data_IF_793647340056
#
_entry.id   IF_793647340056
#
_cell.length_a   1.000
_cell.length_b   1.000
_cell.length_c   1.000
_cell.angle_alpha   90.00
_cell.angle_beta   90.00
_cell.angle_gamma   90.00
#
_symmetry.space_group_name_H-M   'P 1'
#
loop_
_entity.id
_entity.type
_entity.pdbx_description
1 polymer ?
#
# COMPACT_ATOMS: atom_id res chain seq x y z
N UNK A 1 -9.57 36.97 -2.12
CA UNK A 1 -8.84 36.27 -1.15
C UNK A 1 -7.43 36.24 -2.04
N UNK A 2 -6.22 36.45 -2.12
CA UNK A 2 -5.08 36.08 -2.30
C UNK A 2 -4.42 34.85 -1.57
N UNK A 3 -4.37 33.88 -1.52
CA UNK A 3 -3.55 32.98 -1.68
C UNK A 3 -1.64 33.02 -0.65
N UNK A 4 -1.06 34.14 -1.23
CA UNK A 4 0.07 34.60 -0.71
C UNK A 4 0.01 35.69 0.87
N UNK A 5 -0.78 36.09 0.74
CA UNK A 5 -1.03 37.10 1.75
C UNK A 5 -2.08 36.82 3.43
N UNK A 6 -2.75 36.15 3.30
CA UNK A 6 -3.40 35.59 5.09
C UNK A 6 -2.63 34.51 5.27
N UNK A 7 -2.99 34.30 7.10
CA UNK A 7 -2.61 33.30 7.84
C UNK A 7 -3.07 31.65 7.99
N UNK A 8 -4.41 31.90 6.91
CA UNK A 8 -4.72 30.50 6.13
C UNK A 8 -5.80 30.11 7.05
N UNK A 9 -5.71 30.67 7.83
CA UNK A 9 -6.81 30.01 9.17
C UNK A 9 -8.71 29.75 8.45
N UNK A 10 -8.69 30.42 7.69
CA UNK A 10 -10.04 30.62 7.32
C UNK A 10 -10.38 30.08 6.23
N UNK A 11 -8.97 29.25 4.94
CA UNK A 11 -9.49 28.42 3.80
C UNK A 11 -8.43 27.14 3.65
N UNK A 12 -7.30 27.28 4.59
CA UNK A 12 -6.58 26.11 4.45
C UNK A 12 -7.47 24.37 5.03
N UNK A 13 -8.47 24.81 5.41
CA UNK A 13 -8.83 23.83 5.79
C UNK A 13 -10.24 23.16 5.13
N UNK A 14 -10.85 24.25 4.52
CA UNK A 14 -11.70 23.94 2.52
C UNK A 14 -10.74 23.89 1.90
N UNK A 15 -9.38 23.90 1.65
CA UNK A 15 -8.73 23.59 0.47
C UNK A 15 -8.57 21.94 0.73
N UNK A 16 -8.22 21.66 1.94
CA UNK A 16 -8.24 20.09 1.92
C UNK A 16 -9.52 19.03 1.73
N UNK A 17 -10.49 19.42 1.97
CA UNK A 17 -12.18 19.14 1.67
C UNK A 17 -11.45 18.35 0.58
N UNK A 18 -12.79 17.36 0.72
CA UNK A 18 -12.92 16.13 -0.18
C UNK A 18 -12.77 16.65 -1.74
N UNK A 19 -13.86 17.96 -1.73
CA UNK A 19 -14.07 18.34 -3.39
C UNK A 19 -12.88 19.01 -3.87
N UNK A 20 -12.08 20.30 -3.12
CA UNK A 20 -11.15 21.09 -2.87
C UNK A 20 -9.70 20.58 -3.25
N UNK A 21 -9.75 19.54 -2.81
CA UNK A 21 -8.46 18.98 -2.56
C UNK A 21 -7.59 18.18 -3.84
N UNK A 22 -8.53 18.23 -4.78
CA UNK A 22 -8.05 18.25 -6.26
C UNK A 22 -6.92 19.00 -6.80
N UNK A 23 -6.78 20.80 -6.65
CA UNK A 23 -5.98 21.90 -6.51
C UNK A 23 -4.92 21.36 -6.51
N UNK A 24 -4.59 20.93 -4.87
CA UNK A 24 -3.39 20.82 -4.47
C UNK A 24 -2.46 19.52 -4.86
N UNK A 25 -3.49 18.47 -5.29
CA UNK A 25 -3.31 17.06 -5.62
C UNK A 25 -2.15 17.56 -7.23
N UNK A 26 -3.22 18.52 -7.75
CA UNK A 26 -2.38 19.03 -9.27
C UNK A 26 -1.41 20.26 -9.13
N UNK A 27 -1.53 21.33 -8.39
CA UNK A 27 -0.38 21.37 -7.92
C UNK A 27 1.03 20.60 -7.82
N UNK A 28 0.74 20.07 -6.90
CA UNK A 28 2.06 18.80 -6.43
C UNK A 28 2.61 18.06 -7.99
N UNK A 29 1.54 17.68 -8.34
CA UNK A 29 1.96 17.23 -10.12
C UNK A 29 2.31 18.19 -10.76
N UNK A 30 2.16 19.04 -10.78
CA UNK A 30 2.82 20.01 -11.86
C UNK A 30 4.01 20.37 -11.33
N UNK A 31 4.17 20.77 -9.98
CA UNK A 31 5.13 21.27 -9.55
C UNK A 31 6.60 20.02 -9.09
N UNK A 32 5.84 18.56 -9.62
CA UNK A 32 7.17 17.67 -9.68
C UNK A 32 6.96 17.66 -11.52
N UNK A 33 6.74 17.59 -12.37
CA UNK A 33 6.69 18.13 -13.47
C UNK A 33 7.21 16.81 -14.41
N UNK A 34 7.48 16.89 -15.64
CA UNK A 34 7.78 15.38 -16.23
C UNK A 34 9.21 15.27 -16.05
N UNK A 35 9.77 14.37 -15.49
CA UNK A 35 11.56 14.43 -15.73
C UNK A 35 12.44 14.02 -16.84
N UNK A 36 11.31 13.50 -18.08
CA UNK A 36 12.39 13.23 -18.58
C UNK A 36 11.80 13.71 -19.76
N UNK A 37 11.62 15.06 -19.79
CA UNK A 37 11.72 15.96 -20.75
C UNK A 37 12.83 16.66 -21.36
N UNK A 38 14.13 16.42 -20.33
CA UNK A 38 15.47 16.70 -20.91
C UNK A 38 16.65 15.21 -21.69
N UNK A 39 15.67 14.32 -21.57
CA UNK A 39 16.10 12.92 -21.36
C UNK A 39 16.55 13.40 -23.35
N UNK A 40 17.77 12.82 -23.99
CA UNK A 40 18.01 12.42 -25.16
C UNK A 40 17.41 11.22 -25.61
N UNK A 41 16.87 10.37 -24.78
CA UNK A 41 15.93 8.84 -25.05
C UNK A 41 15.05 8.49 -23.97
N UNK A 42 14.09 8.72 -24.62
CA UNK A 42 12.73 8.67 -23.51
C UNK A 42 11.97 7.87 -24.40
N UNK A 43 11.40 6.58 -23.50
CA UNK A 43 10.39 5.29 -24.56
C UNK A 43 9.18 5.84 -23.59
N UNK A 44 8.43 6.43 -24.30
CA UNK A 44 6.69 6.41 -23.66
C UNK A 44 5.83 5.38 -24.39
N UNK A 45 4.99 4.43 -23.27
CA UNK A 45 4.26 3.73 -23.81
C UNK A 45 3.49 3.70 -22.85
N UNK A 46 1.91 2.93 -23.18
CA UNK A 46 0.50 2.76 -22.56
C UNK A 46 0.72 0.90 -22.09
N UNK A 47 0.43 0.88 -21.04
CA UNK A 47 -0.12 -0.54 -20.90
C UNK A 47 -1.19 -1.19 -21.47
N UNK A 48 -1.70 -2.24 -21.88
CA UNK A 48 -1.88 -2.82 -22.91
C UNK A 48 -2.57 -3.90 -22.64
N UNK A 49 -3.98 -4.45 -23.01
CA UNK A 49 -4.70 -5.88 -23.09
C UNK A 49 -3.97 -6.76 -23.93
N UNK A 50 -3.87 -8.08 -23.79
CA UNK A 50 -3.70 -9.35 -24.55
C UNK A 50 -4.61 -9.02 -26.12
N UNK A 51 -3.88 -8.95 -27.18
CA UNK A 51 -4.63 -8.83 -28.49
C UNK A 51 -4.85 -7.13 -28.89
N UNK A 52 -4.60 -6.39 -27.84
CA UNK A 52 -4.80 -5.04 -28.66
C UNK A 52 -3.81 -4.32 -28.68
N UNK A 53 -3.34 -3.61 -30.08
CA UNK A 53 -2.15 -3.48 -30.69
C UNK A 53 -2.02 -1.89 -29.92
N UNK A 54 -0.95 -1.59 -29.27
CA UNK A 54 -0.71 -0.16 -28.38
C UNK A 54 0.67 0.24 -29.38
N UNK A 55 0.82 1.62 -29.58
CA UNK A 55 2.11 2.42 -29.96
C UNK A 55 3.06 2.84 -29.21
N UNK A 56 4.32 2.40 -29.21
CA UNK A 56 5.45 2.58 -29.00
C UNK A 56 5.83 4.06 -28.95
N UNK A 57 6.27 4.88 -28.24
CA UNK A 57 6.87 6.47 -29.12
C UNK A 57 8.03 6.30 -28.22
N UNK A 58 9.15 6.52 -28.71
CA UNK A 58 10.32 6.57 -29.12
C UNK A 58 11.08 8.05 -29.10
N UNK A 59 11.46 8.83 -28.31
CA UNK A 59 12.46 9.65 -28.48
C UNK A 59 13.41 9.69 -28.61
N UNK A 60 14.45 9.99 -29.98
CA UNK A 60 15.53 9.28 -29.81
C UNK A 60 16.08 10.24 -31.15
N UNK A 61 17.71 10.59 -31.08
CA UNK A 61 17.60 11.28 -32.51
C UNK A 61 18.03 10.02 -33.26
N UNK A 62 18.42 9.10 -33.01
CA UNK A 62 18.68 7.70 -34.22
C UNK A 62 17.56 7.11 -33.81
N UNK A 63 17.44 6.07 -35.09
CA UNK A 63 16.33 4.95 -35.00
C UNK A 63 16.76 4.01 -34.51
N UNK A 64 15.42 3.72 -33.54
CA UNK A 64 15.93 2.51 -32.82
C UNK A 64 15.40 1.45 -33.25
N UNK A 65 16.39 0.48 -32.97
CA UNK A 65 16.19 -1.01 -33.26
C UNK A 65 15.93 -1.88 -32.17
N UNK A 66 14.73 -2.42 -32.12
CA UNK A 66 14.09 -3.57 -31.20
C UNK A 66 14.03 -4.94 -32.37
N UNK A 67 14.02 -5.75 -31.32
CA UNK A 67 13.63 -7.22 -32.19
C UNK A 67 11.91 -7.52 -32.11
N UNK A 68 11.63 -7.40 -33.43
CA UNK A 68 10.26 -7.62 -33.79
C UNK A 68 9.55 -6.22 -33.90
N UNK A 69 9.71 -5.22 -33.34
CA UNK A 69 9.34 -4.14 -33.68
C UNK A 69 9.77 -3.15 -34.77
N UNK A 70 8.88 -2.39 -35.73
CA UNK A 70 9.64 -1.49 -36.87
C UNK A 70 9.00 -0.32 -36.53
N UNK A 71 9.88 0.73 -36.18
CA UNK A 71 10.14 1.97 -35.89
C UNK A 71 9.78 2.92 -37.44
N UNK A 72 8.79 3.59 -37.07
CA UNK A 72 8.39 4.71 -37.94
C UNK A 72 8.55 5.92 -37.59
N UNK A 73 8.96 6.79 -37.96
CA UNK A 73 9.75 8.12 -37.83
C UNK A 73 8.47 9.07 -38.21
N UNK A 74 7.59 9.70 -36.74
CA UNK A 74 6.33 10.63 -36.86
C UNK A 74 6.77 12.30 -36.53
N UNK A 75 8.14 12.25 -35.99
CA UNK A 75 8.55 13.63 -35.88
C UNK A 75 9.80 13.49 -36.29
N UNK A 76 10.72 15.05 -35.59
CA UNK A 76 11.52 14.95 -35.47
C UNK A 76 12.37 14.61 -34.18
N UNK A 77 13.30 13.61 -33.70
CA UNK A 77 13.45 12.77 -32.70
C UNK A 77 12.31 12.15 -32.18
N UNK A 78 11.48 11.89 -33.16
CA UNK A 78 10.30 11.06 -32.51
C UNK A 78 10.03 9.96 -33.12
N UNK A 79 10.25 8.48 -33.00
CA UNK A 79 9.42 7.33 -33.52
C UNK A 79 8.52 6.30 -33.14
N UNK A 80 7.94 5.99 -33.75
CA UNK A 80 6.38 4.94 -33.34
C UNK A 80 6.71 3.61 -33.88
N UNK A 81 6.26 2.86 -32.94
CA UNK A 81 6.33 1.21 -33.18
C UNK A 81 4.80 0.66 -33.00
N UNK A 82 4.24 -0.11 -33.31
CA UNK A 82 3.22 -0.98 -32.67
C UNK A 82 3.51 -2.42 -32.12
N UNK A 83 2.90 -2.83 -31.22
CA UNK A 83 3.30 -3.83 -30.55
C UNK A 83 1.66 -4.76 -30.23
N UNK A 84 1.81 -5.88 -30.38
CA UNK A 84 0.59 -6.37 -30.08
C UNK A 84 1.02 -8.11 -29.68
N UNK A 85 0.89 -7.50 -28.51
CA UNK A 85 1.09 -8.82 -27.45
C UNK A 85 0.26 -10.09 -27.52
N UNK A 86 0.65 -11.29 -28.10
CA UNK A 86 0.25 -12.37 -28.08
C UNK A 86 0.22 -13.22 -26.66
N UNK A 87 0.77 -13.47 -25.64
CA UNK A 87 0.66 -13.38 -24.32
C UNK A 87 0.63 -12.49 -23.18
N UNK A 88 0.35 -12.56 -21.88
CA UNK A 88 0.14 -11.69 -21.12
C UNK A 88 1.31 -12.25 -20.21
N UNK A 89 2.02 -10.98 -19.24
CA UNK A 89 3.04 -10.92 -18.89
C UNK A 89 3.78 -9.41 -18.98
N UNK A 90 4.98 -9.23 -18.40
CA UNK A 90 5.41 -7.77 -18.48
C UNK A 90 6.55 -8.35 -19.65
N UNK A 91 6.75 -7.13 -20.54
CA UNK A 91 7.41 -6.81 -21.87
C UNK A 91 8.33 -5.92 -21.52
N UNK A 92 9.60 -6.14 -21.83
CA UNK A 92 11.14 -5.26 -21.45
C UNK A 92 11.11 -4.64 -22.78
N UNK A 93 10.56 -3.66 -23.47
CA UNK A 93 11.30 -3.16 -24.67
C UNK A 93 12.03 -1.77 -24.40
N UNK A 94 13.28 -1.82 -24.91
CA UNK A 94 14.07 -1.01 -24.62
C UNK A 94 14.39 -0.90 -23.39
N UNK A 95 14.22 0.81 -22.67
CA UNK A 95 14.16 0.52 -21.67
C UNK A 95 13.03 1.06 -20.75
N UNK A 96 12.34 0.37 -21.56
CA UNK A 96 10.39 0.45 -21.38
C UNK A 96 10.11 -0.66 -20.71
N UNK A 97 9.10 -0.82 -19.48
CA UNK A 97 8.30 -1.83 -19.10
C UNK A 97 6.82 -2.06 -19.41
N UNK A 98 6.68 -2.84 -19.91
CA UNK A 98 5.39 -3.45 -20.22
C UNK A 98 4.45 -3.94 -19.70
N UNK A 99 3.58 -3.63 -19.02
CA UNK A 99 2.52 -5.25 -18.30
C UNK A 99 1.01 -4.97 -19.67
N UNK A 100 1.05 -6.49 -19.75
CA UNK A 100 0.30 -7.11 -20.80
C UNK A 100 -0.26 -7.63 -19.70
N UNK A 101 -1.96 -7.59 -19.47
CA UNK A 101 -3.36 -7.69 -19.05
C UNK A 101 -4.04 -8.37 -19.50
N UNK A 102 -4.74 -9.40 -18.80
CA UNK A 102 -6.08 -9.65 -19.23
C UNK A 102 -7.16 -9.08 -20.47
N UNK A 103 -7.84 -10.07 -20.77
CA UNK A 103 -8.59 -9.50 -22.25
C UNK A 103 -9.91 -8.59 -21.96
N UNK A 104 -10.03 -7.45 -22.24
CA UNK A 104 -10.87 -6.58 -22.63
C UNK A 104 -12.05 -7.55 -21.41
N UNK A 105 -12.72 -8.31 -21.73
CA UNK A 105 -13.76 -8.93 -21.63
C UNK A 105 -14.23 -8.78 -19.72
N UNK A 106 -12.79 -9.13 -19.22
CA UNK A 106 -12.75 -8.92 -17.80
C UNK A 106 -12.76 -7.64 -17.20
N UNK A 107 -12.15 -6.70 -18.38
CA UNK A 107 -12.14 -4.63 -17.47
C UNK A 107 -13.40 -4.69 -16.83
N UNK A 108 -14.90 -5.14 -17.44
CA UNK A 108 -16.58 -4.58 -16.97
C UNK A 108 -16.74 -5.65 -16.00
N UNK A 109 -16.11 -6.25 -15.77
CA UNK A 109 -16.38 -7.79 -13.96
C UNK A 109 -16.21 -7.23 -12.81
N UNK A 110 -15.52 -6.28 -12.79
CA UNK A 110 -15.36 -5.57 -11.72
C UNK A 110 -14.29 -6.50 -10.55
N UNK A 111 -14.35 -6.03 -9.42
CA UNK A 111 -13.99 -6.91 -8.57
C UNK A 111 -15.06 -7.54 -7.65
N UNK A 112 -14.50 -8.79 -7.46
CA UNK A 112 -15.84 -9.90 -6.76
C UNK A 112 -16.26 -8.84 -5.02
N UNK A 113 -17.23 -8.53 -4.84
CA UNK A 113 -17.85 -7.93 -3.72
C UNK A 113 -17.19 -8.32 -2.19
N UNK A 114 -16.75 -9.87 -2.12
CA UNK A 114 -16.32 -10.47 -0.72
C UNK A 114 -14.47 -10.16 -1.12
N UNK A 115 -14.13 -9.70 -2.25
CA UNK A 115 -12.76 -10.10 -2.15
C UNK A 115 -12.01 -9.07 -0.67
N UNK A 116 -12.42 -8.17 -0.20
CA UNK A 116 -12.41 -7.43 0.80
C UNK A 116 -12.40 -8.32 1.86
N UNK A 117 -13.37 -8.76 2.12
CA UNK A 117 -13.69 -10.01 3.47
C UNK A 117 -12.70 -11.11 3.76
N UNK A 118 -12.58 -11.90 1.63
CA UNK A 118 -11.51 -12.64 1.76
C UNK A 118 -10.02 -12.00 2.12
N UNK A 119 -9.62 -11.37 1.97
CA UNK A 119 -8.05 -10.39 1.92
C UNK A 119 -8.13 -10.18 3.65
N UNK A 120 -9.19 -9.84 4.11
CA UNK A 120 -9.01 -9.73 5.88
C UNK A 120 -8.93 -10.83 6.35
N UNK A 121 -9.66 -11.50 6.01
CA UNK A 121 -9.30 -13.32 6.82
C UNK A 121 -8.36 -14.10 6.09
N UNK A 122 -7.77 -14.23 4.80
CA UNK A 122 -6.48 -14.44 4.57
C UNK A 122 -5.17 -13.51 5.15
N UNK A 123 -5.71 -12.64 5.54
CA UNK A 123 -4.10 -11.56 5.63
C UNK A 123 -3.37 -11.04 4.58
N UNK A 124 -4.38 -11.20 2.96
CA UNK A 124 -3.44 -11.06 1.84
C UNK A 124 -2.86 -11.72 1.70
N UNK A 125 -2.63 -13.21 2.28
CA UNK A 125 -1.82 -14.48 1.32
C UNK A 125 -3.25 -15.24 0.68
N UNK A 126 -2.17 -15.25 -0.13
CA UNK A 126 -2.45 -15.93 -1.72
C UNK A 126 -2.57 -17.51 -1.59
N UNK A 127 -3.28 -18.06 -1.92
CA UNK A 127 -3.34 -20.17 -1.69
C UNK A 127 -3.72 -20.70 -3.19
N UNK A 128 -2.13 -21.97 -3.48
CA UNK A 128 -3.11 -22.36 -4.59
C UNK A 128 -4.21 -23.47 -4.01
N UNK A 129 -5.26 -23.94 -5.09
CA UNK A 129 -5.97 -24.93 -4.71
C UNK A 129 -5.44 -26.23 -3.98
N UNK A 130 -4.11 -26.34 -4.45
CA UNK A 130 -3.88 -27.56 -4.34
C UNK A 130 -2.81 -27.71 -2.70
N UNK A 131 -2.53 -26.63 -2.42
CA UNK A 131 -2.07 -26.31 -0.98
C UNK A 131 -2.82 -26.59 0.15
N UNK A 132 -3.08 -27.25 0.48
CA UNK A 132 -4.25 -27.96 1.55
C UNK A 132 -3.41 -27.77 2.38
N UNK A 133 -2.62 -27.73 3.17
CA UNK A 133 -1.72 -27.97 4.46
C UNK A 133 -0.96 -26.28 4.83
N UNK A 134 -0.95 -25.17 3.79
CA UNK A 134 -1.08 -24.16 4.40
C UNK A 134 -2.31 -23.28 4.56
N UNK A 135 -3.32 -23.76 3.88
CA UNK A 135 -4.78 -23.41 4.16
C UNK A 135 -4.89 -23.87 5.63
N UNK A 136 -4.98 -25.18 5.79
CA UNK A 136 -4.98 -26.07 7.03
C UNK A 136 -4.32 -25.10 7.97
N UNK A 137 -3.06 -24.75 8.00
CA UNK A 137 -2.30 -24.46 9.27
C UNK A 137 -2.13 -22.43 9.34
N UNK A 138 -3.20 -21.98 8.23
CA UNK A 138 -3.59 -20.52 8.31
C UNK A 138 -4.72 -20.43 8.96
N UNK A 139 -5.54 -21.41 8.71
CA UNK A 139 -6.78 -21.59 9.70
C UNK A 139 -6.72 -22.00 11.10
N UNK A 140 -6.06 -22.78 11.14
CA UNK A 140 -5.50 -22.81 12.75
C UNK A 140 -4.76 -21.75 13.15
N UNK A 141 -3.81 -21.60 12.68
CA UNK A 141 -3.37 -19.65 13.62
C UNK A 141 -4.42 -19.19 13.86
N UNK A 142 -5.08 -18.71 12.71
CA UNK A 142 -6.17 -17.48 12.45
C UNK A 142 -7.06 -17.98 13.89
N UNK A 143 -7.30 -19.40 14.12
CA UNK A 143 -8.21 -19.58 14.87
C UNK A 143 -7.54 -19.04 16.34
N UNK A 144 -6.50 -19.86 16.83
CA UNK A 144 -5.24 -19.35 17.93
C UNK A 144 -4.91 -17.50 18.14
N UNK A 145 -5.76 -17.15 17.19
CA UNK A 145 -5.58 -15.61 17.63
C UNK A 145 -5.81 -14.73 18.39
N UNK A 146 -7.49 -16.04 18.89
CA UNK A 146 -8.53 -15.17 19.48
C UNK A 146 -8.58 -15.05 20.83
N UNK A 147 -7.39 -15.58 21.56
CA UNK A 147 -7.56 -15.42 23.06
C UNK A 147 -6.44 -14.46 23.64
N UNK A 148 -6.95 -13.27 23.79
CA UNK A 148 -5.89 -12.69 24.76
C UNK A 148 -6.18 -12.55 26.27
N UNK A 149 -5.50 -13.60 27.02
CA UNK A 149 -5.98 -13.20 28.29
C UNK A 149 -5.46 -12.52 28.88
N UNK A 150 -5.87 -11.70 29.22
CA UNK A 150 -4.87 -10.30 30.15
C UNK A 150 -4.35 -11.40 31.26
N UNK A 151 -3.79 -11.66 31.38
CA UNK A 151 -3.12 -12.33 32.96
C UNK A 151 -3.17 -11.15 33.97
N UNK A 152 -4.11 -10.90 34.95
CA UNK A 152 -4.18 -9.69 35.84
C UNK A 152 -3.25 -10.12 37.49
N UNK A 153 -1.76 -9.35 37.24
CA UNK A 153 -0.55 -9.54 37.98
C UNK A 153 -1.10 -8.95 39.30
N UNK A 154 -2.36 -7.71 39.41
CA UNK A 154 -2.89 -7.05 40.77
C UNK A 154 -2.89 -8.18 42.01
N UNK A 155 -3.36 -9.48 41.82
CA UNK A 155 -3.32 -9.49 43.03
C UNK A 155 -2.05 -10.67 43.76
N UNK A 156 -1.02 -10.77 43.42
CA UNK A 156 0.07 -10.85 43.89
C UNK A 156 0.68 -9.49 44.70
N UNK A 157 0.68 -8.67 44.20
CA UNK A 157 0.61 -7.08 44.98
C UNK A 157 -0.11 -7.02 45.79
N UNK A 158 -1.30 -7.25 45.41
CA UNK A 158 -2.70 -7.00 46.83
C UNK A 158 -2.01 -7.96 48.18
N UNK A 159 -1.67 -9.50 47.67
CA UNK A 159 -1.35 -10.22 49.18
C UNK A 159 -0.25 -9.46 50.26
N UNK A 160 1.06 -9.06 48.87
CA UNK A 160 2.15 -8.65 49.66
C UNK A 160 1.93 -7.39 50.30
N UNK A 161 1.21 -6.20 50.46
CA UNK A 161 0.56 -5.12 51.04
C UNK A 161 -0.16 -5.67 52.28
N UNK A 162 -1.55 -6.95 51.62
CA UNK A 162 -2.09 -7.50 53.04
C UNK A 162 -0.96 -8.22 54.41
N UNK A 163 0.09 -8.68 53.72
CA UNK A 163 1.30 -9.42 54.57
C UNK A 163 1.94 -8.07 55.73
N UNK A 164 2.05 -6.98 54.83
CA UNK A 164 2.95 -5.89 55.28
C UNK A 164 2.04 -5.57 56.48
N UNK A 165 1.12 -4.89 55.75
CA UNK A 165 -0.02 -4.29 57.19
C UNK A 165 -0.27 -5.21 58.48
N UNK A 166 -0.48 -6.34 58.50
CA UNK A 166 -0.37 -7.45 59.48
C UNK A 166 0.80 -7.19 60.37
N UNK A 167 1.80 -7.23 59.89
CA UNK A 167 2.91 -7.35 60.52
C UNK A 167 3.16 -5.91 61.00
N UNK A 168 2.69 -5.02 60.13
CA UNK A 168 2.65 -3.54 61.14
C UNK A 168 1.98 -3.42 62.35
N UNK A 169 0.59 -3.85 61.97
CA UNK A 169 -0.68 -3.99 63.29
C UNK A 169 0.09 -4.74 64.64
N UNK A 170 0.81 -6.05 64.02
CA UNK A 170 0.97 -6.56 65.23
C UNK A 170 2.64 -5.88 66.14
N UNK A 171 2.96 -5.51 65.36
CA UNK A 171 4.39 -4.65 66.26
C UNK A 171 3.70 -3.65 66.66
N UNK A 172 2.54 -3.05 66.29
CA UNK A 172 2.02 -1.71 67.10
C UNK A 172 1.38 -2.32 67.90
N UNK A 173 0.52 -3.05 68.03
CA UNK A 173 0.29 -3.86 69.49
C UNK A 173 0.75 -4.30 70.24
N UNK A 174 2.20 -5.30 69.70
CA UNK A 174 2.73 -5.17 71.26
C UNK A 174 3.47 -4.21 71.85
N UNK A 175 4.00 -3.32 70.91
CA UNK A 175 4.36 -1.71 71.49
C UNK A 175 3.83 -1.50 72.42
N UNK A 176 2.45 -1.00 72.27
CA UNK A 176 1.46 -0.73 73.07
C UNK A 176 0.62 -1.33 74.49
N UNK A 177 0.93 -2.75 74.20
CA UNK A 177 0.92 -3.68 75.58
C UNK A 177 2.15 -3.30 76.32
N UNK A 178 3.44 -3.49 75.39
CA UNK A 178 4.71 -3.04 76.52
C UNK A 178 4.82 -1.43 77.32
N UNK A 179 4.08 -0.63 76.51
CA UNK A 179 4.28 0.67 77.45
C UNK A 179 2.96 0.87 78.67
N UNK A 180 2.24 -0.07 78.07
CA UNK A 180 1.33 -0.01 79.71
C UNK A 180 1.19 -1.03 80.53
N UNK A 181 2.68 -1.40 80.57
CA UNK A 181 3.09 -2.45 81.91
C UNK A 181 4.11 -1.46 82.44
#
# INVERSE_FOLDING_TARGET
>A
VVLSTDDGSRWAGELLSRDNSKIITRTINWAIGDFTKDNDFDVRTKDTTLGKSTDFNVISDEKPEYKGLEFSKVDAGLYSAKFMPQKEGFYHILDAVVGVSYNDEYEKIGLNPRLEELVTISGGKVFDPNDIENIRDTVISMSRRSRIETVNYRWPFAIAALIIFLIDVLIRRIRENKNIG
#
